data_IF_326251140044
#
_entry.id   IF_326251140044
#
_cell.length_a   1.000
_cell.length_b   1.000
_cell.length_c   1.000
_cell.angle_alpha   90.00
_cell.angle_beta   90.00
_cell.angle_gamma   90.00
#
_symmetry.space_group_name_H-M   'P 1'
#
loop_
_entity.id
_entity.type
_entity.pdbx_description
1 polymer ?
#
# COMPACT_ATOMS: atom_id res chain seq x y z
N UNK A 1 3.14 -3.51 -9.06
CA UNK A 1 4.37 -2.97 -8.68
C UNK A 1 5.63 -3.51 -8.28
N UNK A 2 5.62 -4.53 -8.85
CA UNK A 2 7.05 -5.51 -9.04
C UNK A 2 7.93 -4.64 -10.35
N UNK A 3 7.49 -3.91 -11.50
CA UNK A 3 8.00 -3.60 -12.62
C UNK A 3 8.07 -1.92 -12.66
N UNK A 4 7.34 -1.90 -11.63
CA UNK A 4 7.24 -0.15 -11.37
C UNK A 4 8.97 0.53 -10.70
N UNK A 5 9.01 -0.11 -9.69
CA UNK A 5 9.83 -0.12 -8.60
C UNK A 5 11.44 -0.13 -9.13
N UNK A 6 11.64 -0.82 -9.86
CA UNK A 6 12.96 -0.76 -10.79
C UNK A 6 12.86 -0.15 -11.75
N UNK A 7 11.87 0.05 -12.50
CA UNK A 7 12.16 1.80 -13.50
C UNK A 7 11.86 2.98 -12.94
N UNK A 8 11.16 3.47 -11.66
CA UNK A 8 11.06 4.57 -10.76
C UNK A 8 12.97 4.46 -10.57
N UNK A 9 13.66 3.61 -9.96
CA UNK A 9 15.09 3.78 -9.01
C UNK A 9 15.82 4.17 -10.53
N UNK A 10 15.72 3.64 -11.49
CA UNK A 10 16.54 3.83 -12.67
C UNK A 10 16.55 5.35 -13.16
N UNK A 11 14.99 5.63 -13.17
CA UNK A 11 14.84 7.44 -13.69
C UNK A 11 15.16 8.14 -12.17
N UNK A 12 15.44 7.71 -11.26
CA UNK A 12 15.70 8.60 -10.16
C UNK A 12 17.08 8.53 -10.72
N UNK A 13 17.85 7.79 -10.54
CA UNK A 13 19.41 8.00 -11.03
C UNK A 13 19.50 8.77 -12.42
N UNK A 14 18.83 8.67 -13.45
CA UNK A 14 19.14 9.32 -15.09
C UNK A 14 18.83 10.26 -14.02
N UNK A 15 17.64 11.13 -13.91
CA UNK A 15 17.79 12.41 -12.97
C UNK A 15 18.75 13.21 -12.31
N UNK A 16 19.46 11.95 -11.31
CA UNK A 16 20.33 12.71 -10.68
C UNK A 16 19.10 12.96 -9.08
N UNK A 17 18.61 12.58 -8.67
CA UNK A 17 17.22 13.07 -7.69
C UNK A 17 17.84 12.69 -6.61
N UNK A 18 18.73 13.35 -5.73
CA UNK A 18 19.05 13.69 -4.54
C UNK A 18 17.81 13.00 -3.20
N UNK A 19 18.08 11.74 -3.12
CA UNK A 19 17.70 10.61 -2.33
C UNK A 19 17.53 10.90 -0.54
N UNK A 20 18.36 11.99 -0.51
CA UNK A 20 19.08 11.98 0.64
C UNK A 20 18.02 12.61 1.91
N UNK A 21 16.88 13.87 1.23
CA UNK A 21 16.12 14.16 1.88
C UNK A 21 14.48 13.41 1.91
N UNK A 22 14.26 12.64 0.78
CA UNK A 22 13.19 11.85 0.44
C UNK A 22 13.12 11.19 2.13
N UNK A 23 11.59 11.12 2.53
CA UNK A 23 10.84 9.83 3.65
C UNK A 23 10.09 9.54 2.76
N UNK A 24 10.39 7.93 2.90
CA UNK A 24 9.17 6.76 2.28
C UNK A 24 8.42 5.96 3.57
N UNK A 25 7.47 5.81 3.35
CA UNK A 25 6.36 5.73 4.19
C UNK A 25 5.71 4.18 4.04
N UNK A 26 6.04 2.73 3.80
CA UNK A 26 5.16 2.11 3.83
C UNK A 26 3.71 2.02 4.15
N UNK A 27 3.06 1.53 3.37
CA UNK A 27 1.21 1.26 3.45
C UNK A 27 1.23 0.08 4.82
N UNK A 28 2.10 -0.64 4.50
CA UNK A 28 1.77 -2.05 5.26
C UNK A 28 2.98 -2.89 5.48
N UNK A 29 2.94 -3.70 6.55
CA UNK A 29 3.91 -5.03 6.68
C UNK A 29 3.20 -5.87 7.35
N UNK A 30 3.40 -7.50 7.31
CA UNK A 30 2.77 -8.58 7.84
C UNK A 30 3.22 -8.98 9.51
N UNK A 31 2.34 -9.18 9.79
CA UNK A 31 2.70 -10.27 11.37
C UNK A 31 3.69 -11.26 11.62
N UNK A 32 4.32 -11.15 12.55
CA UNK A 32 5.28 -12.28 12.70
C UNK A 32 6.51 -12.35 12.04
N UNK A 33 6.27 -11.32 10.61
CA UNK A 33 7.84 -11.73 9.56
C UNK A 33 8.74 -10.70 10.54
N UNK A 34 9.74 -11.16 10.55
CA UNK A 34 11.15 -10.26 10.93
C UNK A 34 11.63 -9.27 9.49
N UNK A 35 12.66 -8.57 9.77
CA UNK A 35 12.77 -7.56 8.42
C UNK A 35 13.97 -8.57 7.62
N UNK A 36 14.57 -9.77 7.86
CA UNK A 36 15.22 -10.96 6.91
C UNK A 36 14.19 -11.58 6.40
N UNK A 37 12.76 -11.57 6.53
CA UNK A 37 12.10 -13.05 6.05
C UNK A 37 11.73 -12.70 4.62
N UNK A 38 12.20 -13.35 3.59
CA UNK A 38 11.85 -13.33 2.20
C UNK A 38 10.41 -11.93 1.87
N UNK A 39 9.37 -12.49 2.86
CA UNK A 39 8.20 -12.60 2.20
C UNK A 39 7.99 -11.17 2.61
N UNK A 40 8.70 -10.30 3.64
CA UNK A 40 8.48 -9.18 4.35
C UNK A 40 8.41 -8.01 3.28
N UNK A 41 7.30 -6.63 3.53
CA UNK A 41 7.37 -5.89 2.44
C UNK A 41 8.98 -4.97 2.87
N UNK A 42 9.57 -5.28 4.11
CA UNK A 42 10.54 -4.72 4.13
C UNK A 42 12.16 -5.28 3.17
N UNK A 43 11.86 -6.22 3.34
CA UNK A 43 12.89 -7.28 2.66
C UNK A 43 12.36 -6.97 0.72
N UNK A 44 11.28 -6.80 0.22
CA UNK A 44 10.64 -6.55 -0.72
C UNK A 44 10.85 -5.30 -1.31
N UNK A 45 11.01 -4.45 -0.43
CA UNK A 45 11.01 -3.07 -0.90
C UNK A 45 12.23 -2.56 -1.13
N UNK A 46 13.42 -2.93 -0.07
CA UNK A 46 14.58 -3.26 -0.34
C UNK A 46 15.17 -3.98 -1.16
N UNK A 47 14.94 -4.82 -1.47
CA UNK A 47 15.46 -5.73 -2.70
C UNK A 47 14.75 -5.32 -4.66
N UNK A 48 13.63 -4.36 -4.75
CA UNK A 48 13.08 -3.71 -5.85
C UNK A 48 13.44 -2.24 -5.98
N UNK A 49 13.92 -1.32 -4.77
CA UNK A 49 13.35 -0.35 -4.41
C UNK A 49 14.99 0.56 -3.39
N UNK A 50 15.35 -0.29 -2.50
CA UNK A 50 16.48 0.86 -1.54
C UNK A 50 17.74 0.26 -1.97
N UNK A 51 17.84 -0.77 -2.29
CA UNK A 51 19.36 -0.94 -2.46
C UNK A 51 19.63 -0.57 -3.65
N UNK A 52 18.83 -0.43 -4.62
CA UNK A 52 19.49 0.17 -5.70
C UNK A 52 19.93 1.80 -5.77
N UNK A 53 19.83 2.63 -5.38
CA UNK A 53 20.50 3.21 -5.04
C UNK A 53 20.74 4.13 -3.26
N UNK A 54 21.12 5.34 -3.28
CA UNK A 54 22.08 5.63 -1.89
C UNK A 54 20.42 6.53 -1.15
N UNK A 55 19.96 5.94 -0.35
CA UNK A 55 18.98 6.16 0.09
C UNK A 55 19.17 6.18 1.62
N UNK A 56 18.90 7.18 2.04
CA UNK A 56 18.82 7.52 3.58
C UNK A 56 18.18 6.54 4.48
N UNK A 57 18.63 5.61 4.96
CA UNK A 57 18.31 4.56 6.11
C UNK A 57 17.39 4.75 7.08
N UNK A 58 17.63 6.39 7.84
CA UNK A 58 17.47 6.64 8.76
C UNK A 58 15.72 7.55 8.24
N UNK A 59 15.51 7.73 7.07
CA UNK A 59 14.34 8.16 6.01
C UNK A 59 13.35 7.10 5.47
N UNK A 60 13.39 5.77 5.75
CA UNK A 60 12.92 4.90 5.58
C UNK A 60 11.67 4.47 6.51
N UNK A 61 10.84 4.44 6.43
CA UNK A 61 9.81 3.61 7.58
C UNK A 61 9.37 2.68 6.89
N UNK A 62 9.06 1.71 7.87
CA UNK A 62 8.50 0.47 7.40
C UNK A 62 7.81 -0.02 8.93
N UNK A 63 6.51 -0.03 8.90
CA UNK A 63 5.68 -1.12 10.32
C UNK A 63 7.31 -2.42 10.56
N UNK A 64 6.91 -2.00 11.54
CA UNK A 64 7.71 -3.69 12.56
C UNK A 64 6.86 -4.60 12.97
N UNK A 65 6.52 -5.65 11.79
CA UNK A 65 5.54 -6.70 12.23
C UNK A 65 6.22 -7.59 12.89
N UNK A 66 7.47 -7.75 13.40
CA UNK A 66 7.67 -8.43 14.80
C UNK A 66 7.73 -7.58 16.06
N UNK A 67 7.34 -6.12 16.23
CA UNK A 67 7.35 -6.00 17.42
C UNK A 67 6.71 -6.26 18.21
N UNK A 68 7.56 -6.49 19.91
CA UNK A 68 6.63 -6.55 21.31
C UNK A 68 5.41 -6.46 21.40
N UNK A 69 4.90 -5.02 20.92
CA UNK A 69 3.67 -4.99 20.93
C UNK A 69 3.15 -4.52 19.68
N UNK A 70 2.26 -4.60 18.84
CA UNK A 70 1.59 -4.73 17.65
C UNK A 70 1.09 -2.98 17.55
N UNK A 71 0.19 -3.27 18.65
CA UNK A 71 -1.02 -1.51 18.83
C UNK A 71 0.35 -0.72 19.14
N UNK A 72 1.13 -0.80 20.16
CA UNK A 72 2.12 0.74 20.64
C UNK A 72 2.79 0.45 19.33
N UNK A 73 3.26 -0.36 18.08
CA UNK A 73 3.59 -0.15 17.12
C UNK A 73 3.20 0.52 15.87
N UNK A 74 1.74 -0.01 15.77
CA UNK A 74 1.09 1.27 15.03
C UNK A 74 0.72 2.23 15.50
N UNK A 75 0.48 2.46 16.56
CA UNK A 75 0.29 3.92 17.29
C UNK A 75 1.29 4.75 17.03
N UNK A 76 3.09 4.13 16.93
CA UNK A 76 4.11 4.87 17.12
C UNK A 76 4.55 5.55 15.46
N UNK A 77 3.96 4.06 14.74
CA UNK A 77 3.60 4.83 13.14
C UNK A 77 3.00 5.72 12.89
N UNK A 78 1.88 5.59 13.01
CA UNK A 78 0.52 6.70 12.95
C UNK A 78 1.03 8.10 13.27
N UNK A 79 1.76 7.77 14.48
CA UNK A 79 2.37 9.63 15.22
C UNK A 79 3.65 9.88 14.51
N UNK A 80 4.25 9.03 14.20
CA UNK A 80 5.47 9.50 13.06
C UNK A 80 5.13 10.39 11.82
N UNK A 81 4.30 9.42 11.00
CA UNK A 81 3.97 9.81 9.47
C UNK A 81 3.24 11.48 10.30
N UNK A 82 2.18 11.35 11.34
CA UNK A 82 1.76 12.41 11.63
C UNK A 82 2.89 13.86 11.88
N UNK A 83 3.94 13.45 12.87
CA UNK A 83 5.02 14.23 12.67
C UNK A 83 5.95 14.73 12.14
N UNK A 84 6.20 14.27 11.02
CA UNK A 84 6.73 14.18 9.88
C UNK A 84 5.78 15.31 8.61
N UNK A 85 4.31 15.28 8.94
CA UNK A 85 3.73 16.01 7.90
C UNK A 85 2.98 14.93 6.42
N UNK A 86 2.17 16.08 6.00
CA UNK A 86 1.05 14.98 4.65
C UNK A 86 2.14 14.35 4.13
N UNK A 87 2.33 13.08 3.40
CA UNK A 87 3.38 12.74 2.51
C UNK A 87 3.08 13.80 1.18
N UNK A 88 3.51 13.85 0.15
CA UNK A 88 3.44 14.15 -1.46
C UNK A 88 2.96 13.60 -2.54
N UNK A 89 3.14 12.46 -2.66
CA UNK A 89 3.40 11.77 -2.90
C UNK A 89 2.29 10.31 -2.10
N UNK A 90 1.18 9.52 -2.18
CA UNK A 90 0.87 8.26 -2.16
C UNK A 90 0.19 7.52 -3.38
N UNK A 91 1.46 6.36 -3.37
CA UNK A 91 1.38 5.04 -4.31
C UNK A 91 0.20 3.71 -3.77
N UNK A 92 -0.81 3.72 -4.93
CA UNK A 92 -1.05 2.74 -3.83
C UNK A 92 -1.96 1.89 -5.21
N UNK A 93 -2.01 0.37 -4.90
CA UNK A 93 -2.47 -1.01 -5.83
C UNK A 93 -4.17 -0.52 -4.94
N UNK A 94 -5.17 -1.93 -5.83
CA UNK A 94 -6.19 -1.62 -5.51
C UNK A 94 -6.49 -3.25 -5.60
N UNK A 95 -7.30 -4.12 -4.41
CA UNK A 95 -7.45 -5.26 -4.26
C UNK A 95 -8.80 -5.40 -5.45
N UNK A 96 -9.23 -6.53 -6.18
CA UNK A 96 -10.21 -7.22 -6.77
C UNK A 96 -11.49 -6.62 -5.96
N UNK A 97 -11.49 -6.54 -4.55
CA UNK A 97 -12.61 -6.50 -4.23
C UNK A 97 -12.95 -4.71 -3.46
N UNK A 98 -11.78 -3.81 -4.08
CA UNK A 98 -11.67 -2.65 -3.78
C UNK A 98 -10.80 -2.06 -2.18
N UNK A 99 -10.44 -3.11 -1.78
CA UNK A 99 -9.47 -2.88 -0.56
C UNK A 99 -8.38 -2.48 -1.53
N UNK A 100 -7.43 -1.03 -0.61
CA UNK A 100 -6.22 -0.49 -0.49
C UNK A 100 -5.77 -0.24 0.70
N UNK A 101 -4.35 -0.89 0.68
CA UNK A 101 -3.47 -1.41 1.77
C UNK A 101 -4.31 -2.89 2.18
N UNK A 102 -4.22 -2.98 3.80
CA UNK A 102 -5.54 -3.72 3.89
C UNK A 102 -6.05 -3.71 4.61
N UNK A 103 -7.03 -2.47 3.98
CA UNK A 103 -8.03 -2.02 4.56
C UNK A 103 -9.46 -2.48 3.73
N UNK A 104 -9.77 -3.77 4.29
CA UNK A 104 -11.08 -4.43 3.28
C UNK A 104 -12.18 -4.13 3.67
N UNK A 105 -12.92 -4.52 2.63
CA UNK A 105 -14.51 -3.90 2.81
C UNK A 105 -15.08 -3.91 4.21
N UNK A 106 -15.67 -2.87 4.62
CA UNK A 106 -16.45 -2.65 5.83
C UNK A 106 -15.41 -2.04 7.11
N UNK A 107 -14.37 -1.65 6.14
CA UNK A 107 -13.40 -0.55 7.05
C UNK A 107 -14.27 1.17 6.97
N UNK A 108 -13.75 1.83 8.20
CA UNK A 108 -14.58 2.49 8.47
C UNK A 108 -13.29 3.79 7.57
N UNK A 109 -13.97 4.84 7.22
CA UNK A 109 -12.92 5.44 6.49
C UNK A 109 -12.25 6.45 7.33
N UNK A 110 -12.72 6.79 8.75
CA UNK A 110 -11.94 7.10 9.86
C UNK A 110 -10.78 6.32 10.47
N UNK A 111 -10.29 5.35 9.80
CA UNK A 111 -9.70 4.34 10.41
C UNK A 111 -8.27 4.73 9.94
N UNK A 112 -7.48 4.65 11.50
CA UNK A 112 -5.80 4.63 11.62
C UNK A 112 -4.90 4.18 11.04
N UNK A 113 -3.62 3.80 11.01
CA UNK A 113 -2.81 3.22 11.07
C UNK A 113 -2.81 1.48 12.62
N UNK A 114 -3.19 0.98 12.08
CA UNK A 114 -3.61 -0.22 13.28
C UNK A 114 -3.05 -1.85 12.75
N UNK A 115 -3.22 -2.82 13.51
CA UNK A 115 -3.00 -4.22 13.27
C UNK A 115 -4.78 -4.62 13.15
N UNK A 116 -4.83 -5.33 11.58
CA UNK A 116 -6.30 -5.99 11.18
C UNK A 116 -5.59 -7.61 10.91
N UNK A 117 -7.18 -8.32 11.05
CA UNK A 117 -7.28 -9.49 10.63
C UNK A 117 -7.15 -9.28 8.98
N UNK A 118 -6.27 -10.39 8.59
CA UNK A 118 -6.32 -10.59 6.87
C UNK A 118 -7.83 -11.86 6.93
N UNK A 119 -8.22 -11.44 5.54
CA UNK A 119 -9.31 -12.23 5.45
C UNK A 119 -8.83 -13.69 4.25
N UNK A 120 -10.00 -14.60 4.59
CA UNK A 120 -9.47 -15.78 3.91
C UNK A 120 -8.98 -15.59 2.39
N UNK A 121 -9.33 -14.53 2.10
CA UNK A 121 -9.74 -14.52 0.53
C UNK A 121 -7.82 -13.79 0.16
N UNK A 122 -7.95 -12.73 1.35
CA UNK A 122 -6.23 -12.18 1.20
C UNK A 122 -5.55 -13.51 1.27
N UNK A 123 -5.70 -14.21 2.25
CA UNK A 123 -4.58 -15.01 2.67
C UNK A 123 -4.26 -16.00 1.44
N UNK A 124 -5.81 -16.61 1.19
CA UNK A 124 -5.39 -17.28 -0.37
C UNK A 124 -5.05 -16.41 -1.21
N UNK A 125 -4.80 -15.42 -1.43
CA UNK A 125 -4.59 -14.54 -2.62
C UNK A 125 -2.97 -14.44 -2.50
N UNK A 126 -2.26 -14.54 -1.24
CA UNK A 126 -0.82 -14.13 -0.65
C UNK A 126 0.03 -15.88 -0.85
N UNK A 127 -0.85 -16.99 -0.80
CA UNK A 127 -0.02 -18.38 -0.57
C UNK A 127 0.57 -18.77 -1.26
N UNK A 128 0.53 -18.08 -2.73
CA UNK A 128 1.02 -18.46 -3.47
C UNK A 128 2.81 -17.78 -3.57
N UNK A 129 3.22 -17.21 -2.38
CA UNK A 129 4.53 -16.69 -2.22
C UNK A 129 5.20 -17.62 -0.87
N UNK A 130 4.25 -18.45 -0.25
CA UNK A 130 4.82 -19.09 1.18
C UNK A 130 4.67 -20.56 0.98
N UNK A 131 5.47 -21.42 1.17
CA UNK A 131 5.67 -22.82 1.17
C UNK A 131 4.67 -23.47 1.53
N UNK A 132 3.53 -23.28 2.57
CA UNK A 132 2.25 -23.71 2.68
C UNK A 132 1.25 -22.08 3.09
N UNK A 133 0.11 -22.56 3.42
CA UNK A 133 -1.21 -21.70 3.63
C UNK A 133 -0.80 -21.11 4.54
N UNK A 134 -0.60 -21.95 5.62
CA UNK A 134 -0.57 -22.08 7.33
C UNK A 134 0.80 -21.26 7.65
N UNK A 135 1.65 -21.05 6.57
CA UNK A 135 2.86 -19.65 6.93
C UNK A 135 2.54 -18.46 6.26
N UNK A 136 1.35 -18.70 5.32
CA UNK A 136 0.65 -17.44 5.21
C UNK A 136 0.45 -15.97 6.53
N UNK A 137 1.03 -15.31 6.87
CA UNK A 137 0.31 -14.21 8.29
C UNK A 137 -0.71 -13.81 8.18
N UNK A 138 -1.25 -14.03 9.14
CA UNK A 138 -2.95 -13.81 9.62
C UNK A 138 -2.86 -12.19 10.12
N UNK A 139 -2.32 -11.80 10.06
CA UNK A 139 -2.28 -10.28 10.81
C UNK A 139 -1.61 -9.11 9.78
N UNK A 140 -1.71 -7.78 9.76
CA UNK A 140 -0.72 -7.26 9.33
C UNK A 140 -0.99 -5.94 9.79
N UNK A 141 0.33 -4.83 9.98
CA UNK A 141 0.19 -3.48 10.29
C UNK A 141 -0.63 -2.85 9.34
N UNK A 142 -1.14 -2.14 9.29
CA UNK A 142 -2.01 -1.29 7.98
C UNK A 142 -2.00 0.41 7.53
N UNK A 143 -1.56 1.06 7.15
CA UNK A 143 -2.11 2.31 7.30
C UNK A 143 -3.69 2.79 7.48
N UNK A 144 -4.11 3.22 7.89
CA UNK A 144 -5.81 3.27 7.60
C UNK A 144 -6.39 4.04 6.69
N UNK A 145 -7.62 4.26 6.25
CA UNK A 145 -7.82 5.34 4.91
C UNK A 145 -7.98 6.63 5.25
N UNK A 146 -8.18 6.48 6.47
CA UNK A 146 -7.86 8.45 7.07
C UNK A 146 -6.14 8.82 6.89
N UNK A 147 -5.58 8.25 7.21
CA UNK A 147 -4.33 8.18 7.10
C UNK A 147 -3.37 8.00 5.71
N UNK A 148 -4.08 7.26 4.89
CA UNK A 148 -4.14 7.34 3.39
C UNK A 148 -4.38 8.45 2.39
N UNK A 149 -5.57 9.12 3.22
CA UNK A 149 -5.77 10.46 2.62
C UNK A 149 -5.65 11.44 2.85
N UNK A 150 -4.15 11.32 3.60
CA UNK A 150 -3.65 12.76 4.51
C UNK A 150 -2.24 13.18 3.02
N UNK A 151 -2.17 11.97 2.36
CA UNK A 151 -1.30 13.11 0.97
C UNK A 151 -1.87 13.39 -0.04
N UNK A 152 -0.93 14.57 -0.25
CA UNK A 152 -1.13 15.81 -1.00
C UNK A 152 -1.47 15.14 -2.51
N UNK A 153 -1.10 14.55 -3.37
CA UNK A 153 -1.72 13.56 -4.39
C UNK A 153 -1.44 12.00 -3.81
N UNK A 154 -2.53 11.36 -4.87
CA UNK A 154 -2.63 10.15 -4.78
C UNK A 154 -2.22 9.53 -6.33
N UNK A 155 -1.38 8.14 -6.19
CA UNK A 155 -1.89 7.43 -7.63
C UNK A 155 -2.21 6.50 -7.88
N UNK A 156 -3.23 5.90 -7.75
CA UNK A 156 -3.21 4.45 -7.94
C UNK A 156 -3.43 3.95 -9.03
N UNK A 157 -2.93 2.62 -9.27
CA UNK A 157 -2.62 1.97 -10.20
C UNK A 157 -3.28 0.76 -10.55
N UNK A 158 -3.90 0.09 -11.55
CA UNK A 158 -4.75 -0.90 -11.61
C UNK A 158 -4.42 -1.66 -12.60
N UNK A 159 -4.06 -3.22 -12.97
CA UNK A 159 -4.02 -3.76 -14.25
C UNK A 159 -4.90 -5.16 -13.74
N UNK A 160 -4.72 -5.10 -15.48
CA UNK A 160 -5.57 -6.62 -15.66
C UNK A 160 -6.75 -6.83 -15.44
N UNK A 161 -7.74 -7.67 -16.05
CA UNK A 161 -9.35 -7.74 -16.04
C UNK A 161 -9.85 -8.17 -14.67
N UNK A 162 -9.14 -8.83 -13.52
CA UNK A 162 -9.69 -8.73 -11.97
C UNK A 162 -9.89 -7.56 -11.45
N UNK A 163 -9.22 -6.10 -12.23
CA UNK A 163 -9.24 -5.08 -11.62
C UNK A 163 -10.83 -4.23 -12.27
N UNK A 164 -11.15 -4.97 -12.85
CA UNK A 164 -12.37 -4.03 -13.95
C UNK A 164 -13.25 -3.96 -12.91
N UNK A 165 -13.96 -4.97 -12.25
CA UNK A 165 -15.36 -4.12 -11.43
C UNK A 165 -14.93 -3.05 -10.24
N UNK A 166 -13.51 -3.49 -9.28
CA UNK A 166 -13.29 -2.63 -8.60
C UNK A 166 -12.73 -1.15 -9.26
N UNK A 167 -12.57 -1.13 -9.90
CA UNK A 167 -12.13 0.53 -10.57
C UNK A 167 -13.32 0.82 -11.41
N UNK A 168 -14.28 0.06 -12.35
CA UNK A 168 -16.02 0.89 -12.31
C UNK A 168 -16.39 1.25 -11.13
N UNK A 169 -16.51 0.45 -10.21
CA UNK A 169 -17.16 0.62 -9.11
C UNK A 169 -16.58 1.99 -8.27
N UNK A 170 -15.20 1.96 -8.59
CA UNK A 170 -14.27 2.97 -8.09
C UNK A 170 -14.88 4.76 -8.93
N UNK A 171 -14.85 4.39 -10.15
CA UNK A 171 -15.12 5.71 -10.87
C UNK A 171 -16.77 5.81 -10.72
N UNK A 172 -17.57 5.16 -10.90
CA UNK A 172 -18.81 5.24 -11.60
C UNK A 172 -19.67 5.12 -10.20
N UNK A 173 -19.40 3.99 -9.46
CA UNK A 173 -20.30 3.86 -8.00
C UNK A 173 -20.61 5.25 -6.93
N UNK A 174 -21.18 4.85 -5.93
CA UNK A 174 -20.95 5.80 -4.77
C UNK A 174 -20.32 4.93 -3.69
N UNK A 175 -19.85 6.52 -3.35
CA UNK A 175 -18.80 5.87 -1.64
C UNK A 175 -19.39 5.15 -0.82
N UNK A 176 -18.72 4.36 -0.58
CA UNK A 176 -19.42 2.82 0.37
C UNK A 176 -17.86 2.70 1.13
N UNK A 177 -18.41 2.08 2.41
CA UNK A 177 -17.11 1.11 3.27
C UNK A 177 -17.42 -0.18 2.83
N UNK A 178 -18.17 -0.53 1.86
CA UNK A 178 -18.30 -2.12 1.45
C UNK A 178 -17.33 -2.16 -0.02
N UNK A 179 -16.34 -0.62 -0.68
CA UNK A 179 -15.62 -0.51 -1.27
C UNK A 179 -14.88 0.41 -0.72
N UNK A 180 -13.84 0.08 -0.16
CA UNK A 180 -12.98 0.73 0.37
C UNK A 180 -11.60 2.02 -0.29
N UNK A 181 -11.86 1.73 -1.68
CA UNK A 181 -10.98 2.72 -2.31
C UNK A 181 -11.70 3.79 -2.99
N UNK A 182 -13.42 3.43 -3.09
CA UNK A 182 -14.34 4.58 -3.26
C UNK A 182 -13.92 6.16 -2.05
N UNK A 183 -13.40 5.94 -1.26
CA UNK A 183 -13.19 7.05 0.09
C UNK A 183 -12.25 7.81 -0.87
N UNK A 184 -11.63 7.50 -2.34
CA UNK A 184 -10.28 8.55 -3.31
C UNK A 184 -11.61 9.07 -3.81
N UNK A 185 -12.71 9.24 -4.15
CA UNK A 185 -13.87 10.36 -4.65
C UNK A 185 -13.87 11.48 -3.85
N UNK A 186 -13.28 11.57 -2.84
CA UNK A 186 -13.50 12.75 -2.11
C UNK A 186 -11.78 13.55 -1.95
N UNK A 187 -11.14 12.78 -2.20
CA UNK A 187 -9.65 13.33 -2.20
C UNK A 187 -9.54 14.20 -3.77
N UNK A 188 -9.24 15.83 -3.57
CA UNK A 188 -8.62 16.38 -4.33
C UNK A 188 -8.07 16.39 -5.33
N UNK A 189 -7.04 15.06 -5.32
CA UNK A 189 -6.31 14.89 -6.17
C UNK A 189 -5.55 13.66 -6.40
N UNK A 190 -5.96 12.63 -7.18
CA UNK A 190 -6.32 11.23 -7.27
C UNK A 190 -5.70 11.16 -9.16
N UNK A 191 -4.85 10.17 -9.08
CA UNK A 191 -4.57 10.00 -10.63
C UNK A 191 -5.33 8.56 -10.44
N UNK A 192 -5.88 7.93 -11.53
CA UNK A 192 -6.17 6.32 -11.57
C UNK A 192 -5.44 6.12 -13.16
N UNK A 193 -4.33 5.10 -12.92
CA UNK A 193 -3.63 4.81 -13.79
C UNK A 193 -3.92 3.30 -14.20
N UNK A 194 -4.32 3.35 -15.15
CA UNK A 194 -5.14 1.81 -16.36
C UNK A 194 -4.75 1.71 -17.39
N UNK A 195 -4.41 0.14 -17.26
CA UNK A 195 -4.22 -0.41 -18.89
C UNK A 195 -5.43 -0.26 -19.67
N UNK A 196 -5.27 -0.73 -20.75
CA UNK A 196 -6.10 -0.94 -22.03
C UNK A 196 -7.17 -2.01 -21.73
N UNK A 197 -6.96 -3.01 -21.20
CA UNK A 197 -7.90 -3.83 -20.45
C UNK A 197 -9.03 -3.26 -19.75
N UNK A 198 -9.16 -2.99 -18.60
CA UNK A 198 -9.82 -2.04 -17.90
C UNK A 198 -10.76 -0.73 -18.22
N UNK A 199 -9.56 -0.05 -19.35
CA UNK A 199 -10.16 0.97 -20.15
C UNK A 199 -11.35 0.77 -21.28
N UNK A 200 -10.79 -0.19 -21.95
CA UNK A 200 -11.85 -0.66 -22.81
C UNK A 200 -13.33 -1.31 -21.73
N UNK A 201 -13.15 -2.10 -20.86
CA UNK A 201 -14.01 -2.40 -19.81
C UNK A 201 -15.05 -1.25 -19.46
N UNK A 202 -14.65 0.10 -19.34
CA UNK A 202 -14.98 1.42 -18.92
C UNK A 202 -16.13 1.70 -19.72
N UNK A 203 -15.88 1.43 -20.63
CA UNK A 203 -16.62 1.73 -21.98
C UNK A 203 -17.34 1.62 -22.71
N UNK A 204 -17.72 0.11 -22.26
CA UNK A 204 -19.08 -0.70 -23.21
C UNK A 204 -20.01 -1.00 -21.89
#
# INVERSE_FOLDING_TARGET
MTEIYPRLSELLTANRVNLNDIKTFNLDEYVGLNSSHPQSYYTYMHELLFNHNEWNENHIYIPRGDAPDLEDEAHAYEQRLSSIGEPDIQLLGIGENGHIGFNEPGTSFDSQTRVVDLTDSTIKANSIHFDTIDDVPKQAISMGLQSIMRAKRIILLAFGERKQEAIDRLVNGSKTETLPASILQTHPNVDIIIDDVIFNYLNH
#
